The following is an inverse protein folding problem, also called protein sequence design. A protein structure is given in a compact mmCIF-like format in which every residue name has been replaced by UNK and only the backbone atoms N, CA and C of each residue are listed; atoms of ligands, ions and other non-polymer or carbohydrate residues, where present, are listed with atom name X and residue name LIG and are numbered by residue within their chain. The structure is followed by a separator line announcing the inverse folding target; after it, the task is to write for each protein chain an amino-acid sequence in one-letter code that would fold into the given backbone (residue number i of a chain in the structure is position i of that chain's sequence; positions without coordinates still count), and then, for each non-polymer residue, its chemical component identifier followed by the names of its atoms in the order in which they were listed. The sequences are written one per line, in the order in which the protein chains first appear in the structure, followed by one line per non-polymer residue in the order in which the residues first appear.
data_IF_825837640749
#
_entry.id   IF_825837640749
#
_cell.length_a   1.000
_cell.length_b   1.000
_cell.length_c   1.000
_cell.angle_alpha   90.00
_cell.angle_beta   90.00
_cell.angle_gamma   90.00
#
_symmetry.space_group_name_H-M   'P 1'
#
loop_
_entity.id
_entity.type
_entity.pdbx_description
1 polymer ?
#
# COMPACT_ATOMS: atom_id res chain seq x y z
N UNK A 1 22.04 -33.17 50.21
CA UNK A 1 21.98 -31.86 49.80
C UNK A 1 20.11 -31.24 49.05
N UNK A 2 19.54 -30.42 49.37
CA UNK A 2 18.37 -30.22 49.39
C UNK A 2 18.67 -29.64 48.21
N UNK A 3 17.89 -30.04 46.80
CA UNK A 3 17.76 -29.15 45.52
C UNK A 3 17.17 -28.14 45.80
N UNK A 4 17.11 -26.69 45.54
CA UNK A 4 16.89 -25.77 44.15
C UNK A 4 15.74 -25.75 44.08
N UNK A 5 14.78 -25.11 43.75
CA UNK A 5 13.73 -25.26 42.80
C UNK A 5 14.02 -23.88 41.78
N UNK A 6 13.70 -24.41 40.71
CA UNK A 6 13.91 -23.29 39.71
C UNK A 6 13.09 -22.17 39.47
N UNK A 7 13.32 -20.88 39.32
CA UNK A 7 12.37 -19.61 38.82
C UNK A 7 11.14 -19.96 38.14
N UNK A 8 10.08 -19.66 38.25
CA UNK A 8 9.16 -19.68 37.07
C UNK A 8 8.70 -18.78 37.05
N UNK A 9 8.97 -18.43 35.22
CA UNK A 9 8.83 -17.24 34.45
C UNK A 9 7.78 -16.13 34.81
N UNK A 10 7.56 -15.58 35.19
CA UNK A 10 6.13 -14.53 35.36
C UNK A 10 5.78 -14.20 34.78
N UNK A 11 4.28 -14.59 34.26
CA UNK A 11 3.76 -14.04 33.02
C UNK A 11 3.56 -12.45 33.26
N UNK A 12 3.98 -11.55 32.42
CA UNK A 12 3.44 -9.86 31.95
C UNK A 12 2.20 -9.62 32.57
N UNK A 13 1.79 -9.71 34.05
CA UNK A 13 0.54 -8.75 33.92
C UNK A 13 0.89 -7.63 34.13
N UNK A 14 -0.48 -7.44 32.76
CA UNK A 14 -0.71 -6.02 32.17
C UNK A 14 -1.07 -4.89 33.73
N UNK A 15 -0.56 -3.93 33.03
CA UNK A 15 -0.97 -2.50 34.23
C UNK A 15 -2.23 -2.22 34.69
N UNK A 16 -2.88 -2.51 35.10
CA UNK A 16 -4.59 -2.27 35.76
C UNK A 16 -4.04 -1.01 36.43
N UNK A 17 -5.39 0.25 36.07
CA UNK A 17 -5.51 1.54 36.90
C UNK A 17 -6.58 2.53 35.89
N UNK A 18 -7.11 3.65 36.18
CA UNK A 18 -7.73 4.54 35.50
C UNK A 18 -7.07 5.59 34.52
N UNK A 19 -5.68 5.48 34.97
CA UNK A 19 -4.36 6.04 33.85
C UNK A 19 -4.09 5.45 32.54
N UNK A 20 -4.29 3.74 32.73
CA UNK A 20 -4.29 3.22 31.47
C UNK A 20 -5.65 3.04 30.70
N UNK A 21 -6.89 3.09 31.07
CA UNK A 21 -7.91 3.25 30.53
C UNK A 21 -8.02 3.52 28.89
N UNK A 22 -7.03 4.62 28.79
CA UNK A 22 -6.90 4.68 27.18
C UNK A 22 -5.63 4.07 26.64
N UNK A 23 -4.80 2.98 27.21
CA UNK A 23 -3.57 2.56 26.87
C UNK A 23 -3.77 1.58 25.36
N UNK A 24 -5.55 0.78 25.85
CA UNK A 24 -5.95 0.00 24.79
C UNK A 24 -7.14 0.31 23.98
N UNK A 25 -7.46 1.46 23.71
CA UNK A 25 -7.96 1.81 22.73
C UNK A 25 -7.20 1.17 21.54
N UNK A 26 -7.64 -0.36 21.58
CA UNK A 26 -7.35 -1.12 20.40
C UNK A 26 -8.34 -0.25 18.67
N UNK A 27 -7.44 0.40 18.09
CA UNK A 27 -8.08 0.99 17.03
C UNK A 27 -9.00 -0.37 16.36
N UNK A 28 -10.93 0.16 16.58
CA UNK A 28 -11.21 -1.45 16.45
C UNK A 28 -10.73 -1.35 14.12
N UNK A 29 -10.73 -2.83 14.06
CA UNK A 29 -10.62 -2.45 12.71
C UNK A 29 -11.97 -1.80 11.81
N UNK A 30 -11.52 -0.95 11.27
CA UNK A 30 -12.34 0.25 10.29
C UNK A 30 -12.82 -0.64 9.49
N UNK A 31 -14.35 -1.16 10.10
CA UNK A 31 -14.96 -2.02 9.23
C UNK A 31 -15.00 -1.20 7.30
N UNK A 32 -14.75 -2.15 6.57
CA UNK A 32 -14.43 -1.46 5.12
C UNK A 32 -16.03 -0.81 4.95
N UNK A 33 -16.18 0.03 4.25
CA UNK A 33 -17.15 1.11 3.72
C UNK A 33 -17.72 -0.35 2.78
N UNK A 34 -19.10 -0.73 3.09
CA UNK A 34 -19.58 -1.65 1.85
C UNK A 34 -19.69 -0.63 0.64
N UNK A 35 -19.32 -0.99 -0.53
CA UNK A 35 -18.93 -0.37 -1.81
C UNK A 35 -20.76 -0.05 -2.67
N UNK A 36 -20.61 1.08 -3.29
CA UNK A 36 -21.62 1.25 -3.89
C UNK A 36 -22.53 0.37 -4.41
N UNK A 37 -23.74 -0.06 -4.53
CA UNK A 37 -24.35 -0.78 -5.48
C UNK A 37 -24.27 -0.74 -6.74
N UNK A 38 -23.63 0.37 -7.60
CA UNK A 38 -23.38 1.16 -8.53
C UNK A 38 -21.88 0.24 -9.05
N UNK A 39 -20.71 0.56 -7.89
CA UNK A 39 -19.81 -0.16 -8.48
C UNK A 39 -19.85 -1.51 -8.91
N UNK A 40 -20.72 -1.76 -7.48
CA UNK A 40 -20.74 -3.57 -7.79
C UNK A 40 -21.36 -4.06 -9.12
N UNK A 41 -22.52 -3.34 -9.73
CA UNK A 41 -23.40 -3.37 -10.94
C UNK A 41 -22.43 -3.13 -12.37
N UNK A 42 -21.59 -1.97 -11.97
CA UNK A 42 -20.56 -1.99 -13.05
C UNK A 42 -19.38 -3.02 -13.24
N UNK A 43 -18.79 -3.31 -12.09
CA UNK A 43 -17.63 -4.16 -11.79
C UNK A 43 -18.78 -5.77 -12.76
N UNK A 44 -19.49 -6.28 -11.99
CA UNK A 44 -20.04 -7.06 -13.02
C UNK A 44 -20.30 -7.34 -14.28
N UNK A 45 -21.00 -5.97 -15.05
CA UNK A 45 -20.84 -6.16 -16.22
C UNK A 45 -19.68 -5.70 -16.86
N UNK A 46 -18.47 -5.56 -16.35
CA UNK A 46 -16.50 -5.20 -16.64
C UNK A 46 -16.38 -6.49 -16.65
N UNK A 47 -16.74 -7.50 -15.94
CA UNK A 47 -16.21 -8.95 -15.32
C UNK A 47 -17.13 -9.87 -16.78
N UNK A 48 -18.47 -9.80 -16.83
CA UNK A 48 -18.96 -10.27 -18.26
C UNK A 48 -18.62 -10.14 -19.29
N UNK A 49 -18.04 -8.61 -19.92
CA UNK A 49 -18.00 -8.11 -21.14
C UNK A 49 -16.51 -8.89 -21.01
N UNK A 50 -15.46 -8.89 -19.81
CA UNK A 50 -14.07 -9.46 -20.25
C UNK A 50 -14.19 -10.89 -20.80
N UNK A 51 -14.61 -11.70 -19.76
CA UNK A 51 -14.93 -13.12 -20.09
C UNK A 51 -15.11 -13.01 -21.09
N UNK A 52 -16.15 -12.51 -21.78
CA UNK A 52 -16.93 -13.03 -23.38
C UNK A 52 -15.56 -12.64 -24.46
N UNK A 53 -14.77 -11.04 -24.27
CA UNK A 53 -13.37 -10.86 -24.71
C UNK A 53 -12.43 -12.04 -25.01
N UNK A 54 -12.15 -12.46 -24.16
CA UNK A 54 -11.49 -13.80 -23.65
C UNK A 54 -11.97 -14.84 -24.26
N UNK A 55 -13.16 -15.70 -23.90
CA UNK A 55 -13.38 -16.36 -25.01
C UNK A 55 -13.41 -16.50 -26.68
N UNK A 56 -13.58 -14.68 -26.80
CA UNK A 56 -13.65 -14.69 -28.26
C UNK A 56 -12.49 -14.30 -28.95
N UNK A 57 -11.16 -14.50 -27.78
CA UNK A 57 -9.81 -14.69 -28.00
C UNK A 57 -8.95 -13.03 -28.39
N UNK A 58 -10.61 -11.75 -28.16
CA UNK A 58 -10.42 -10.66 -28.51
C UNK A 58 -9.05 -9.97 -27.56
N UNK A 59 -8.14 -9.87 -27.15
CA UNK A 59 -6.78 -9.60 -26.42
C UNK A 59 -6.90 -7.79 -26.80
N UNK A 60 -7.14 -7.12 -27.30
CA UNK A 60 -7.41 -5.76 -27.82
C UNK A 60 -8.31 -5.00 -26.78
N UNK A 61 -9.83 -5.65 -27.30
CA UNK A 61 -10.91 -5.14 -26.39
C UNK A 61 -10.62 -5.08 -24.92
N UNK A 62 -10.14 -6.57 -24.60
CA UNK A 62 -9.71 -6.75 -23.43
C UNK A 62 -8.97 -6.15 -22.68
N UNK A 63 -7.57 -5.71 -23.38
CA UNK A 63 -7.31 -4.35 -22.63
C UNK A 63 -7.84 -2.88 -22.65
N UNK A 64 -8.41 -2.89 -23.76
CA UNK A 64 -9.35 -1.25 -23.66
C UNK A 64 -10.18 -0.98 -22.20
N UNK A 65 -10.89 -2.32 -22.19
CA UNK A 65 -11.69 -2.35 -20.95
C UNK A 65 -11.20 -2.53 -20.22
N UNK A 66 -9.97 -3.08 -19.62
CA UNK A 66 -9.04 -2.37 -18.47
C UNK A 66 -8.64 -0.87 -18.38
N UNK A 67 -7.98 -0.50 -19.34
CA UNK A 67 -7.87 0.88 -19.93
C UNK A 67 -8.80 1.59 -19.17
N UNK A 68 -10.03 1.72 -19.59
CA UNK A 68 -11.08 2.23 -19.11
C UNK A 68 -11.54 1.93 -17.59
N UNK A 69 -11.32 0.57 -17.08
CA UNK A 69 -11.40 0.80 -16.13
C UNK A 69 -10.65 1.80 -15.72
N UNK A 70 -9.19 2.07 -15.30
CA UNK A 70 -8.72 2.54 -14.94
C UNK A 70 -8.56 4.28 -14.39
N UNK A 71 -9.51 4.67 -15.40
CA UNK A 71 -10.12 5.93 -15.09
C UNK A 71 -11.54 5.85 -13.92
N UNK A 72 -12.18 4.90 -13.43
CA UNK A 72 -13.26 4.71 -12.88
C UNK A 72 -12.40 5.39 -11.15
N UNK A 73 -13.97 6.03 -10.40
CA UNK A 73 -13.50 6.36 -8.99
C UNK A 73 -12.79 5.20 -8.51
N UNK A 74 -11.97 5.13 -7.93
CA UNK A 74 -10.87 4.81 -7.08
C UNK A 74 -11.55 3.73 -6.31
N UNK A 75 -12.39 4.04 -5.55
CA UNK A 75 -13.72 3.24 -4.50
C UNK A 75 -14.43 1.95 -5.31
N UNK A 76 -14.27 1.78 -6.87
CA UNK A 76 -14.82 0.95 -7.53
C UNK A 76 -13.10 0.20 -7.89
N UNK A 77 -12.29 0.39 -7.90
CA UNK A 77 -11.55 -0.58 -8.01
C UNK A 77 -11.40 -2.15 -7.34
N UNK A 78 -11.38 -1.97 -6.11
CA UNK A 78 -11.72 -3.01 -5.25
C UNK A 78 -12.61 -4.05 -5.83
N UNK A 79 -14.11 -3.73 -5.59
CA UNK A 79 -15.19 -4.44 -6.08
C UNK A 79 -15.00 -4.97 -8.49
N UNK A 80 -14.06 -4.58 -8.67
CA UNK A 80 -13.68 -4.55 -10.10
C UNK A 80 -13.22 -6.18 -9.91
N UNK A 81 -11.57 -5.64 -8.97
CA UNK A 81 -10.82 -7.01 -8.97
C UNK A 81 -11.78 -8.16 -8.08
N UNK A 82 -12.35 -7.84 -7.08
CA UNK A 82 -12.87 -8.89 -6.62
C UNK A 82 -13.88 -9.55 -7.86
N UNK A 83 -14.59 -9.27 -8.49
CA UNK A 83 -15.81 -9.57 -9.15
C UNK A 83 -14.69 -10.28 -10.26
N UNK A 84 -13.64 -9.83 -10.70
CA UNK A 84 -12.68 -10.67 -11.79
C UNK A 84 -12.17 -12.32 -11.38
N UNK A 85 -11.61 -11.55 -9.77
CA UNK A 85 -11.27 -13.35 -9.01
C UNK A 85 -12.15 -13.69 -9.34
N UNK A 86 -13.88 -13.63 -9.11
CA UNK A 86 -14.67 -14.20 -9.15
C UNK A 86 -14.99 -14.93 -10.36
N UNK A 87 -14.72 -14.52 -11.18
CA UNK A 87 -14.92 -14.57 -12.83
C UNK A 87 -13.85 -15.65 -13.34
N UNK A 88 -12.83 -16.28 -12.58
CA UNK A 88 -11.55 -17.02 -12.87
C UNK A 88 -10.34 -16.06 -13.28
N UNK A 89 -10.81 -14.63 -13.39
CA UNK A 89 -9.82 -13.50 -14.53
C UNK A 89 -8.99 -12.77 -13.46
N UNK A 90 -8.37 -13.80 -12.69
CA UNK A 90 -7.03 -13.55 -11.92
C UNK A 90 -5.81 -12.96 -12.42
N UNK A 91 -5.39 -13.26 -13.71
CA UNK A 91 -4.79 -12.98 -14.62
C UNK A 91 -5.14 -11.23 -14.83
N UNK A 92 -6.04 -11.40 -14.83
CA UNK A 92 -6.71 -9.57 -15.56
C UNK A 92 -6.28 -8.08 -14.19
N UNK A 93 -6.80 -9.35 -13.20
CA UNK A 93 -6.02 -8.58 -11.97
C UNK A 93 -4.90 -7.59 -11.86
N UNK A 94 -3.61 -9.11 -12.21
CA UNK A 94 -2.70 -8.34 -12.18
C UNK A 94 -2.22 -7.38 -13.28
N UNK A 95 -3.39 -7.30 -14.97
CA UNK A 95 -2.89 -6.26 -15.42
C UNK A 95 -3.26 -4.80 -15.47
N UNK A 96 -4.79 -5.06 -14.31
CA UNK A 96 -5.45 -3.77 -14.07
C UNK A 96 -4.31 -3.74 -12.98
N UNK A 97 -3.96 -3.63 -12.35
CA UNK A 97 -2.21 -3.07 -11.31
C UNK A 97 -1.67 -2.79 -12.13
N UNK A 98 -0.78 -3.26 -13.09
CA UNK A 98 -0.05 -3.08 -14.02
C UNK A 98 -0.75 -1.38 -14.48
N UNK A 99 -1.46 -1.78 -14.73
CA UNK A 99 -2.00 -0.26 -15.27
C UNK A 99 -2.48 1.20 -14.66
N UNK A 100 -2.96 0.75 -13.26
CA UNK A 100 -2.59 1.31 -12.16
C UNK A 100 -1.28 1.93 -11.76
N UNK A 101 -0.53 1.58 -11.96
CA UNK A 101 0.81 1.39 -11.56
C UNK A 101 1.51 2.92 -12.85
N UNK A 102 0.45 3.02 -13.83
CA UNK A 102 0.89 4.13 -14.35
C UNK A 102 0.27 5.40 -14.05
N UNK A 103 -0.97 5.53 -13.62
CA UNK A 103 -1.41 6.81 -13.32
C UNK A 103 -0.86 7.81 -12.73
N UNK A 104 -0.95 9.04 -13.04
CA UNK A 104 -0.71 10.05 -12.37
C UNK A 104 -0.37 9.68 -10.96
N UNK A 105 0.43 10.56 -9.79
CA UNK A 105 0.70 9.98 -8.21
C UNK A 105 -0.43 10.06 -7.42
N UNK A 106 -1.38 11.46 -7.71
CA UNK A 106 -2.44 11.59 -6.86
C UNK A 106 -3.19 9.87 -6.74
N UNK A 107 -4.16 10.18 -8.49
CA UNK A 107 -4.86 8.94 -8.80
C UNK A 107 -4.01 7.65 -8.56
N UNK A 108 -2.75 7.43 -8.45
CA UNK A 108 -2.22 5.77 -8.18
C UNK A 108 -2.09 6.16 -6.25
N UNK A 109 -2.21 7.25 -5.63
CA UNK A 109 -2.35 6.87 -4.24
C UNK A 109 -3.53 6.38 -3.73
N UNK A 110 -4.53 7.03 -4.47
CA UNK A 110 -5.83 7.06 -4.27
C UNK A 110 -6.58 5.47 -4.51
N UNK A 111 -5.76 4.88 -5.57
CA UNK A 111 -6.03 3.45 -5.84
C UNK A 111 -5.56 2.70 -4.77
N UNK A 112 -4.55 2.73 -4.35
CA UNK A 112 -3.65 1.94 -3.38
C UNK A 112 -4.76 2.50 -2.19
N UNK A 113 -4.84 3.46 -1.81
CA UNK A 113 -5.79 3.54 -0.40
C UNK A 113 -6.98 3.08 -0.63
N UNK A 114 -7.43 2.93 -1.75
CA UNK A 114 -9.23 2.52 -1.84
C UNK A 114 -8.79 0.62 -2.26
N UNK A 115 -7.31 0.12 -2.27
CA UNK A 115 -7.58 -1.20 -2.65
C UNK A 115 -7.23 -1.51 -0.77
N UNK A 116 -6.35 -0.71 -0.12
CA UNK A 116 -5.96 -1.15 1.42
C UNK A 116 -7.30 -1.27 2.25
N UNK A 117 -8.07 0.19 2.16
CA UNK A 117 -9.77 0.23 2.27
C UNK A 117 -10.63 -0.83 2.28
N UNK A 118 -10.41 -1.65 1.35
CA UNK A 118 -11.75 -2.99 0.86
C UNK A 118 -10.69 -3.85 1.87
N UNK A 119 -9.52 -4.29 2.57
CA UNK A 119 -8.70 -5.01 2.82
C UNK A 119 -8.06 -5.93 1.74
N UNK A 120 -7.71 -5.26 0.70
CA UNK A 120 -6.72 -5.86 -0.48
C UNK A 120 -5.68 -5.25 -0.30
N UNK A 121 -4.97 -6.20 1.15
CA UNK A 121 -4.28 -5.44 1.33
C UNK A 121 -2.64 -6.24 0.12
N UNK A 122 -2.71 -7.53 -0.10
CA UNK A 122 -1.77 -7.97 -1.29
C UNK A 122 -1.33 -6.60 -2.63
N UNK A 123 -3.04 -6.61 -2.87
CA UNK A 123 -2.97 -5.48 -4.54
C UNK A 123 -2.21 -4.48 -4.13
N UNK A 124 -2.51 -3.87 -2.50
CA UNK A 124 -2.56 -2.52 -2.30
C UNK A 124 -0.30 -2.76 -2.26
N UNK A 125 -0.07 -3.61 -1.77
CA UNK A 125 1.34 -3.89 -1.85
C UNK A 125 2.11 -4.09 -2.66
N UNK A 126 1.53 -4.59 -4.19
CA UNK A 126 1.83 -5.01 -4.95
C UNK A 126 1.98 -3.87 -5.62
N UNK A 127 0.94 -3.05 -6.39
CA UNK A 127 0.70 -1.42 -6.98
C UNK A 127 2.07 -0.92 -6.42
N UNK A 128 1.79 -0.44 -4.93
CA UNK A 128 3.08 0.40 -4.07
C UNK A 128 4.33 -0.43 -4.70
N UNK A 129 4.67 -1.60 -4.31
CA UNK A 129 5.92 -2.12 -4.87
C UNK A 129 6.58 -1.78 -6.34
N UNK A 130 5.26 -2.18 -7.36
CA UNK A 130 5.43 -1.46 -8.94
C UNK A 130 6.13 0.25 -8.87
N UNK A 131 5.05 1.12 -8.02
CA UNK A 131 5.45 2.12 -7.81
C UNK A 131 6.67 3.05 -7.54
N UNK A 132 7.51 2.01 -6.31
CA UNK A 132 8.48 2.55 -6.17
C UNK A 132 10.04 2.34 -7.39
N UNK A 133 9.65 1.28 -8.62
CA UNK A 133 10.18 1.87 -10.01
C UNK A 133 10.38 2.67 -10.75
N UNK A 134 9.41 3.96 -10.44
CA UNK A 134 8.96 5.35 -10.99
C UNK A 134 10.44 6.39 -10.85
N UNK A 135 10.52 7.32 -11.42
CA UNK A 135 11.67 8.65 -10.82
C UNK A 135 11.56 8.76 -9.84
N UNK A 136 12.40 9.43 -9.02
CA UNK A 136 12.60 10.06 -7.48
C UNK A 136 11.54 10.91 -7.79
N UNK A 137 11.42 11.80 -8.01
CA UNK A 137 10.74 12.71 -7.76
C UNK A 137 8.89 12.50 -8.12
N UNK A 138 8.62 11.46 -8.98
CA UNK A 138 7.61 11.03 -9.08
C UNK A 138 7.02 9.78 -7.69
N UNK A 139 8.31 9.00 -7.15
CA UNK A 139 8.15 8.18 -5.77
C UNK A 139 7.70 9.36 -4.89
N UNK A 140 8.21 10.21 -4.66
CA UNK A 140 8.28 11.62 -3.50
C UNK A 140 6.69 11.84 -3.76
N UNK A 141 6.28 12.14 -5.19
CA UNK A 141 4.44 12.68 -5.30
C UNK A 141 3.74 12.00 -4.82
N UNK A 142 3.96 10.37 -4.76
CA UNK A 142 3.06 9.31 -4.22
C UNK A 142 3.13 9.17 -2.99
N UNK A 143 4.54 9.54 -2.63
CA UNK A 143 4.17 9.43 -1.08
C UNK A 143 4.04 10.40 -0.79
N UNK A 144 3.76 11.66 -0.78
CA UNK A 144 2.86 13.12 -0.11
C UNK A 144 1.53 12.67 -0.61
N UNK A 145 1.20 12.13 -1.68
CA UNK A 145 -0.21 12.02 -2.06
C UNK A 145 -0.77 11.09 -0.61
N UNK A 146 0.04 10.18 -0.80
CA UNK A 146 -0.65 8.62 0.46
C UNK A 146 -0.89 10.12 1.36
N UNK A 147 0.23 10.23 2.05
CA UNK A 147 0.22 11.26 3.27
C UNK A 147 -1.01 12.58 3.28
N UNK A 148 -1.59 13.59 2.02
CA UNK A 148 -2.82 13.88 2.33
C UNK A 148 -3.64 13.22 2.49
N UNK A 149 -3.53 11.80 2.04
CA UNK A 149 -4.83 10.92 2.01
C UNK A 149 -5.42 10.44 3.65
N UNK A 150 -3.92 10.73 4.35
CA UNK A 150 -4.03 10.33 5.67
C UNK A 150 -3.26 8.94 6.31
N UNK A 151 -2.89 8.61 4.89
CA UNK A 151 -2.37 7.11 4.62
C UNK A 151 -0.68 6.90 4.72
N UNK A 152 0.13 7.82 6.16
CA UNK A 152 1.19 7.63 6.35
C UNK A 152 1.55 6.16 6.24
N UNK A 153 1.02 5.21 6.72
CA UNK A 153 1.65 3.65 6.59
C UNK A 153 1.68 3.26 5.45
N UNK A 154 0.96 3.81 4.13
CA UNK A 154 0.98 3.35 3.44
C UNK A 154 2.55 4.00 2.58
N UNK A 155 2.69 5.51 2.55
CA UNK A 155 3.84 5.61 2.40
C UNK A 155 5.13 5.47 2.99
N UNK A 156 4.88 4.82 4.16
CA UNK A 156 6.53 4.06 4.85
C UNK A 156 6.39 2.56 3.48
N UNK A 157 5.66 2.04 3.06
CA UNK A 157 5.08 0.68 2.48
C UNK A 157 5.73 1.11 1.03
N UNK A 158 5.43 1.94 0.68
CA UNK A 158 6.10 2.45 -0.56
C UNK A 158 7.97 2.93 -0.57
N UNK A 159 8.37 3.56 0.38
CA UNK A 159 9.44 4.03 0.66
C UNK A 159 10.57 2.98 1.11
N UNK A 160 9.70 1.61 1.70
CA UNK A 160 10.45 0.43 2.60
C UNK A 160 10.62 -0.57 1.23
N UNK A 161 9.37 -0.45 0.06
CA UNK A 161 9.78 -0.63 -1.56
C UNK A 161 11.12 -0.10 -2.16
N UNK A 162 11.28 0.88 -1.96
CA UNK A 162 12.15 1.68 -2.80
C UNK A 162 13.70 1.04 -1.83
N UNK A 163 13.95 1.19 -0.81
CA UNK A 163 14.82 1.18 0.05
C UNK A 163 15.27 -0.15 -0.55
N UNK A 164 14.58 -1.70 -0.33
CA UNK A 164 14.58 -2.67 -0.69
C UNK A 164 14.94 -2.73 -2.11
N UNK A 165 14.84 -1.95 -2.79
CA UNK A 165 14.97 -1.43 -4.68
C UNK A 165 16.17 -1.21 -5.41
N UNK A 166 16.75 -0.26 -4.09
CA UNK A 166 17.48 1.30 -4.37
C UNK A 166 18.86 1.43 -4.23
N UNK A 167 19.63 1.84 -4.26
CA UNK A 167 20.77 2.11 -3.28
C UNK A 167 20.25 3.29 -2.59
N UNK A 168 21.08 3.38 -1.15
CA UNK A 168 20.74 4.50 0.12
C UNK A 168 20.82 5.51 -0.58
N UNK A 169 22.46 6.23 -1.20
CA UNK A 169 22.04 7.43 -1.85
C UNK A 169 20.55 7.92 -2.69
N UNK A 170 20.32 6.75 -3.74
CA UNK A 170 19.14 6.89 -4.57
C UNK A 170 17.95 7.13 -3.82
N UNK A 171 17.81 6.74 -2.66
CA UNK A 171 16.83 6.77 -2.04
C UNK A 171 16.21 7.71 -1.11
N UNK A 172 18.28 8.57 -0.70
CA UNK A 172 17.90 9.64 -0.29
C UNK A 172 17.11 10.90 -0.43
N UNK A 173 17.83 11.16 -1.95
CA UNK A 173 17.18 12.05 -2.94
C UNK A 173 15.92 12.12 -3.28
N UNK A 174 14.90 11.01 -2.86
CA UNK A 174 13.75 11.35 -3.10
C UNK A 174 12.91 12.01 -1.99
N UNK A 175 13.43 12.48 -0.57
CA UNK A 175 13.33 13.70 -0.05
C UNK A 175 13.46 15.07 -0.63
N UNK A 176 13.91 15.23 -1.57
CA UNK A 176 14.27 16.66 -2.26
C UNK A 176 13.07 17.81 -2.90
N UNK A 177 12.25 16.73 -3.27
CA UNK A 177 10.36 18.04 -3.49
C UNK A 177 9.54 18.14 -2.54
N UNK A 178 10.07 17.46 -0.81
CA UNK A 178 9.56 18.34 0.08
C UNK A 178 10.26 17.25 1.66
N UNK A 179 11.68 18.16 1.64
CA UNK A 179 12.29 17.41 2.79
C UNK A 179 12.03 17.28 4.06
N UNK A 180 11.22 18.05 4.42
CA UNK A 180 10.18 18.37 5.70
C UNK A 180 9.53 17.35 5.97
N UNK A 181 8.77 16.88 5.03
CA UNK A 181 8.17 15.84 5.55
C UNK A 181 8.84 14.07 4.84
N UNK A 182 9.50 14.58 3.99
CA UNK A 182 10.22 13.22 3.11
C UNK A 182 11.04 12.70 4.35
N UNK A 183 12.04 13.19 4.76
CA UNK A 183 12.58 12.84 5.49
C UNK A 183 12.18 11.88 6.99
N UNK A 184 10.99 12.06 7.63
CA UNK A 184 10.70 11.57 8.45
C UNK A 184 10.44 10.10 8.24
N UNK A 185 9.27 9.92 6.68
CA UNK A 185 8.47 8.95 6.17
C UNK A 185 9.64 8.04 5.33
N UNK A 186 10.72 8.60 5.40
CA UNK A 186 12.50 7.77 4.78
C UNK A 186 12.91 7.11 6.07
N UNK A 187 12.84 7.86 7.40
CA UNK A 187 13.51 6.98 8.49
C UNK A 187 12.59 5.84 9.49
N UNK A 188 11.56 6.40 8.97
CA UNK A 188 10.16 5.33 9.43
C UNK A 188 10.32 4.19 8.48
N UNK A 189 10.34 4.00 7.16
CA UNK A 189 10.61 3.20 6.14
C UNK A 189 11.57 1.95 6.06
N UNK A 190 13.30 3.18 6.76
CA UNK A 190 13.96 2.71 6.70
C UNK A 190 14.12 1.75 8.49
N UNK A 191 13.84 2.15 9.53
CA UNK A 191 13.15 1.58 10.33
C UNK A 191 12.51 0.09 10.39
N UNK A 192 11.54 0.08 9.64
CA UNK A 192 10.63 -1.14 9.30
C UNK A 192 11.81 -2.09 8.58
N UNK A 193 12.54 -1.68 8.25
CA UNK A 193 13.78 -2.67 7.09
C UNK A 193 14.51 -3.03 8.74
N UNK A 194 15.58 -2.00 9.22
CA UNK A 194 16.45 -2.11 10.22
C UNK A 194 16.71 -1.31 10.98
N UNK A 195 17.24 -1.38 12.19
CA UNK A 195 18.20 -0.09 12.87
C UNK A 195 18.95 0.23 12.05
N UNK A 196 19.93 -0.35 11.17
CA UNK A 196 21.10 -0.33 11.04
C UNK A 196 20.78 0.53 9.81
N UNK A 197 19.90 -0.06 9.01
CA UNK A 197 19.37 1.17 7.79
C UNK A 197 18.93 2.13 7.79
N UNK A 198 18.25 2.64 9.03
CA UNK A 198 17.83 3.66 10.10
C UNK A 198 19.14 5.06 10.05
N UNK A 199 20.11 4.34 10.87
CA UNK A 199 21.36 5.36 10.83
C UNK A 199 22.28 5.07 9.17
N UNK A 200 22.18 4.26 8.13
CA UNK A 200 22.16 4.35 7.13
C UNK A 200 21.95 5.85 6.64
N UNK A 201 20.83 5.66 6.89
CA UNK A 201 19.65 6.65 5.91
C UNK A 201 19.85 8.24 6.64
N UNK A 202 19.82 7.88 7.79
CA UNK A 202 20.39 9.11 8.56
C UNK A 202 21.86 9.91 8.28
N UNK A 203 22.50 9.34 8.21
CA UNK A 203 23.66 10.11 7.80
C UNK A 203 24.22 10.30 6.05
N UNK A 204 23.36 9.44 5.66
CA UNK A 204 22.75 10.54 3.98
C UNK A 204 22.56 11.41 4.22
N UNK A 205 20.88 11.32 4.66
CA UNK A 205 20.93 13.07 4.92
C UNK A 205 21.54 14.14 5.21
N UNK A 206 22.02 13.37 6.40
CA UNK A 206 23.08 14.12 7.25
C UNK A 206 24.29 15.21 5.63
N UNK A 207 24.70 14.16 4.97
CA UNK A 207 25.97 14.75 4.38
C UNK A 207 25.32 14.86 3.00
N UNK A 208 24.56 15.23 2.84
CA UNK A 208 23.28 15.90 1.73
C UNK A 208 22.74 17.67 1.66
N UNK A 209 22.99 17.54 3.41
CA UNK A 209 22.66 19.12 3.37
C UNK A 209 23.68 20.14 3.69
#
# INVERSE_FOLDING_TARGET
APTMPAPTARDGERPRGARFAGAYEADEPRRPAAPPPEALRAAARAAAQLTALRAAQDGGGAYVLLCEATGWPSAWLPPLAAELERSGLAADVSLLLWELATLPPPALAEAAVALDAAGRAGDCSALLRQASARRRPEVAEVALALCHNGRRDLATVLLTALLRARTIQEAAEVVEPDRHTLTGLLLDAAEAVSVQQRHAVARMLEAAD
#
